data_IF_343045736869
#
_entry.id   IF_343045736869
#
_cell.length_a   1.000
_cell.length_b   1.000
_cell.length_c   1.000
_cell.angle_alpha   90.00
_cell.angle_beta   90.00
_cell.angle_gamma   90.00
#
_symmetry.space_group_name_H-M   'P 1'
#
loop_
_entity.id
_entity.type
_entity.pdbx_description
1 polymer ?
#
# COMPACT_ATOMS: atom_id res chain seq x y z
N UNK A 1 -9.42 48.04 -16.51
CA UNK A 1 -8.29 47.23 -16.94
C UNK A 1 -8.26 46.68 -15.75
N UNK A 2 -8.50 45.01 -15.24
CA UNK A 2 -8.87 44.44 -14.44
C UNK A 2 -6.74 43.24 -14.26
N UNK A 3 -6.57 43.76 -13.23
CA UNK A 3 -5.06 43.23 -13.10
C UNK A 3 -4.90 41.79 -12.65
N UNK A 4 -5.19 41.00 -13.31
CA UNK A 4 -4.51 39.36 -13.28
C UNK A 4 -3.34 39.69 -12.38
N UNK A 5 -3.13 39.74 -11.39
CA UNK A 5 -1.60 39.90 -10.48
C UNK A 5 -1.57 38.09 -10.50
N UNK A 6 -0.31 38.24 -10.94
CA UNK A 6 -0.08 36.09 -10.62
C UNK A 6 -0.26 36.29 -9.49
N UNK A 7 -1.07 35.27 -8.69
CA UNK A 7 -0.31 34.95 -7.01
C UNK A 7 0.64 33.99 -7.35
N UNK A 8 1.76 34.72 -6.72
CA UNK A 8 2.85 33.54 -6.62
C UNK A 8 2.18 32.17 -5.90
N UNK A 9 2.64 31.46 -6.58
CA UNK A 9 2.24 30.03 -6.09
C UNK A 9 3.13 29.91 -4.80
N UNK A 10 2.31 29.94 -3.77
CA UNK A 10 2.61 29.60 -2.49
C UNK A 10 2.78 28.33 -2.39
N UNK A 11 4.28 27.57 -1.90
CA UNK A 11 4.27 26.03 -2.14
C UNK A 11 3.54 25.39 -1.44
N UNK A 12 2.87 24.40 -2.35
CA UNK A 12 1.62 23.68 -2.28
C UNK A 12 2.60 22.19 -1.38
N UNK A 13 1.42 22.23 -0.10
CA UNK A 13 1.35 21.72 0.78
C UNK A 13 1.21 20.22 -0.16
N UNK A 14 2.23 19.68 0.52
CA UNK A 14 2.09 18.04 -0.29
C UNK A 14 1.26 17.25 -0.20
N UNK A 15 0.33 17.34 -0.99
CA UNK A 15 -1.01 16.08 -1.21
C UNK A 15 -1.09 15.12 -0.29
N UNK A 16 -1.95 14.69 0.31
CA UNK A 16 -2.04 13.10 1.24
C UNK A 16 -1.51 12.20 0.21
N UNK A 17 -1.08 11.63 0.47
CA UNK A 17 -0.45 10.01 -0.33
C UNK A 17 -1.82 9.32 -0.50
N UNK A 18 -2.55 8.47 -2.05
CA UNK A 18 -3.32 7.48 -1.31
C UNK A 18 -3.48 6.29 -0.52
N UNK A 19 -2.07 6.03 -0.09
CA UNK A 19 -2.15 5.39 1.23
C UNK A 19 -2.94 5.77 2.73
N UNK A 20 -2.33 7.01 2.93
CA UNK A 20 -2.29 7.75 4.14
C UNK A 20 -3.91 7.89 4.37
N UNK A 21 -4.77 8.20 2.96
CA UNK A 21 -6.00 8.74 2.76
C UNK A 21 -6.76 7.58 2.74
N UNK A 22 -6.31 6.68 2.80
CA UNK A 22 -7.09 4.99 2.87
C UNK A 22 -6.72 4.40 4.41
N UNK A 23 -5.73 4.74 4.85
CA UNK A 23 -5.48 4.58 6.06
C UNK A 23 -4.52 2.74 6.07
N UNK A 24 -3.91 2.80 5.03
CA UNK A 24 -3.26 2.04 4.48
C UNK A 24 -1.91 1.84 4.56
N UNK A 25 -1.17 0.90 5.40
CA UNK A 25 0.39 0.99 5.30
C UNK A 25 0.55 0.44 4.02
N UNK A 26 0.12 -0.72 3.08
CA UNK A 26 0.85 -0.87 1.38
C UNK A 26 0.72 0.11 0.88
N UNK A 27 1.41 0.26 -0.11
CA UNK A 27 2.01 1.43 -1.02
C UNK A 27 0.43 1.38 -2.27
N UNK A 28 -0.78 1.95 -1.69
CA UNK A 28 -1.73 2.08 -3.03
C UNK A 28 -1.20 2.49 -4.20
N UNK A 29 -0.46 3.79 -4.37
CA UNK A 29 -0.30 3.94 -6.12
C UNK A 29 0.63 2.86 -6.08
N UNK A 30 1.41 2.54 -5.86
CA UNK A 30 2.21 1.57 -6.44
C UNK A 30 1.50 0.22 -6.84
N UNK A 31 0.87 -0.26 -5.83
CA UNK A 31 -0.32 -1.40 -6.19
C UNK A 31 -1.54 -1.49 -7.79
N UNK A 32 -1.80 -0.01 -7.35
CA UNK A 32 -2.08 0.61 -8.77
C UNK A 32 -1.79 0.69 -9.70
N UNK A 33 -0.37 1.22 -9.94
CA UNK A 33 0.36 1.05 -11.23
C UNK A 33 0.54 -0.42 -11.74
N UNK A 34 0.87 -1.06 -10.77
CA UNK A 34 1.50 -2.44 -11.21
C UNK A 34 0.57 -3.00 -11.70
N UNK A 35 -0.79 -3.26 -10.95
CA UNK A 35 -2.39 -3.68 -11.43
C UNK A 35 -2.36 -3.47 -13.28
N UNK A 36 -1.97 -1.88 -13.17
CA UNK A 36 -2.23 -1.16 -14.67
C UNK A 36 -1.75 -1.79 -15.63
N UNK A 37 0.24 -2.33 -15.37
CA UNK A 37 0.87 -2.30 -16.16
C UNK A 37 1.15 -4.08 -16.81
N UNK A 38 0.46 -4.97 -15.69
CA UNK A 38 0.48 -6.28 -15.92
C UNK A 38 -0.93 -6.87 -16.75
N UNK A 39 -2.25 -5.46 -16.96
CA UNK A 39 -3.12 -5.99 -17.83
C UNK A 39 -2.78 -5.05 -19.20
N UNK A 40 -2.09 -5.96 -20.40
CA UNK A 40 -1.64 -5.54 -21.46
C UNK A 40 -3.15 -4.72 -22.27
N UNK A 41 -3.81 -3.59 -22.05
CA UNK A 41 -4.98 -2.98 -22.94
C UNK A 41 -6.08 -3.35 -21.70
N UNK A 42 -6.32 -1.72 -20.99
CA UNK A 42 -7.07 -1.76 -20.95
C UNK A 42 -8.30 -1.90 -19.99
N UNK A 43 -7.95 -3.29 -19.54
CA UNK A 43 -9.56 -3.57 -18.22
C UNK A 43 -8.93 -3.53 -17.07
N UNK A 44 -10.21 -3.33 -16.44
CA UNK A 44 -10.36 -2.56 -14.99
C UNK A 44 -9.12 -3.35 -14.32
N UNK A 45 -8.42 -2.89 -13.89
CA UNK A 45 -7.14 -3.52 -12.85
C UNK A 45 -8.09 -4.23 -12.06
N UNK A 46 -7.81 -5.79 -12.14
CA UNK A 46 -8.34 -7.05 -11.47
C UNK A 46 -8.54 -6.39 -9.64
N UNK A 47 -9.78 -6.75 -9.12
CA UNK A 47 -10.14 -6.36 -7.87
C UNK A 47 -9.12 -7.33 -6.73
N UNK A 48 -8.04 -6.52 -6.74
CA UNK A 48 -7.15 -6.95 -5.73
C UNK A 48 -7.41 -5.39 -5.01
N UNK A 49 -7.98 -5.69 -4.08
CA UNK A 49 -8.46 -4.74 -2.81
C UNK A 49 -7.15 -4.87 -1.98
N UNK A 50 -6.90 -3.70 -1.79
CA UNK A 50 -5.28 -3.17 -0.87
C UNK A 50 -5.66 -3.47 0.39
N UNK A 51 -6.28 -3.69 0.84
CA UNK A 51 -6.80 -3.46 2.29
C UNK A 51 -7.10 -4.87 2.85
N UNK A 52 -7.59 -6.08 1.72
CA UNK A 52 -7.63 -7.58 1.85
C UNK A 52 -6.09 -7.87 1.63
N UNK A 53 -5.20 -7.66 0.68
CA UNK A 53 -3.77 -8.16 1.09
C UNK A 53 -3.05 -7.31 1.94
N UNK A 54 -3.37 -6.18 2.08
CA UNK A 54 -2.79 -5.87 3.60
C UNK A 54 -3.42 -6.59 4.48
N UNK A 55 -4.60 -7.16 4.96
CA UNK A 55 -4.82 -7.85 5.90
C UNK A 55 -4.44 -9.40 6.31
N UNK A 56 -4.61 -9.85 4.91
CA UNK A 56 -4.27 -11.28 4.89
C UNK A 56 -2.62 -11.39 4.88
N UNK A 57 -1.60 -10.36 4.84
CA UNK A 57 -0.56 -9.79 4.80
C UNK A 57 -0.19 -9.91 6.29
N UNK A 58 -0.90 -9.49 7.48
CA UNK A 58 -1.39 -8.69 8.42
C UNK A 58 -1.32 -10.14 9.35
N UNK A 59 -2.70 -11.03 9.00
CA UNK A 59 -2.59 -12.16 9.49
C UNK A 59 -1.93 -13.35 9.20
N UNK A 60 -0.82 -13.15 8.36
CA UNK A 60 -0.16 -14.55 7.93
C UNK A 60 1.53 -14.03 8.71
N UNK A 61 1.68 -12.94 8.75
CA UNK A 61 2.43 -12.40 9.95
C UNK A 61 2.52 -12.94 10.88
N UNK A 62 1.50 -12.41 11.73
CA UNK A 62 0.95 -12.78 13.01
C UNK A 62 0.90 -14.38 13.59
N UNK A 63 0.23 -14.83 12.77
CA UNK A 63 0.46 -16.49 12.99
C UNK A 63 1.81 -17.13 12.75
N UNK A 64 2.73 -16.47 11.83
CA UNK A 64 4.09 -16.88 11.49
C UNK A 64 4.87 -16.49 12.92
N UNK A 65 4.57 -15.50 13.22
CA UNK A 65 5.12 -14.95 14.27
C UNK A 65 4.64 -15.77 15.33
N UNK A 66 3.65 -16.10 16.13
CA UNK A 66 3.28 -16.93 17.32
C UNK A 66 4.57 -18.20 17.21
N UNK A 67 4.01 -18.58 15.74
CA UNK A 67 4.89 -19.82 15.41
C UNK A 67 6.45 -19.62 15.98
N UNK A 68 7.18 -18.26 15.28
CA UNK A 68 8.74 -18.15 15.65
C UNK A 68 8.55 -17.51 17.16
N UNK A 69 7.49 -17.67 17.97
CA UNK A 69 8.25 -17.59 19.54
C UNK A 69 8.16 -18.81 20.09
N UNK A 70 6.58 -19.94 19.69
CA UNK A 70 6.80 -20.95 20.19
C UNK A 70 7.86 -21.84 20.13
N UNK A 71 9.13 -21.61 19.33
CA UNK A 71 10.34 -22.10 18.70
C UNK A 71 11.30 -21.59 19.51
N UNK A 72 11.17 -20.25 20.66
CA UNK A 72 12.13 -19.54 20.85
C UNK A 72 12.96 -18.73 20.00
N UNK A 73 12.16 -18.37 18.96
CA UNK A 73 12.84 -17.34 17.86
C UNK A 73 12.44 -16.02 17.68
N UNK A 74 13.11 -15.00 17.52
CA UNK A 74 12.84 -13.90 17.34
C UNK A 74 12.76 -13.26 16.15
N UNK A 75 13.10 -14.32 15.23
CA UNK A 75 13.32 -14.16 13.72
C UNK A 75 11.97 -15.27 13.11
N UNK A 76 11.15 -14.63 12.76
CA UNK A 76 10.41 -15.75 11.05
C UNK A 76 11.40 -16.17 10.21
N UNK A 77 11.25 -17.69 10.44
CA UNK A 77 12.11 -18.00 8.71
C UNK A 77 10.59 -19.14 8.02
N UNK A 78 11.09 -20.00 6.94
CA UNK A 78 10.12 -20.28 5.73
C UNK A 78 9.68 -21.52 7.00
N UNK A 79 9.85 -21.95 7.41
CA UNK A 79 9.39 -23.06 8.37
C UNK A 79 7.90 -22.18 9.34
N UNK A 80 8.34 -21.70 9.69
CA UNK A 80 6.91 -20.90 10.18
C UNK A 80 5.87 -20.30 9.25
N UNK A 81 6.06 -20.48 8.24
CA UNK A 81 4.49 -20.36 6.92
C UNK A 81 4.42 -21.58 5.92
N UNK A 82 4.89 -22.54 6.78
CA UNK A 82 4.20 -23.67 6.58
C UNK A 82 2.91 -23.84 6.09
#
# INVERSE_FOLDING_TARGET
>A
MSGREKQRAKPRSKAKSPSSRAGLQFPVGRVHRLTLRGEAGGRRPGLFNRREVEYLTAQILELAGNAARDHKKTQIIPRHLQ
#
